data_IF_398619398597
#
_entry.id   IF_398619398597
#
_cell.length_a   1.000
_cell.length_b   1.000
_cell.length_c   1.000
_cell.angle_alpha   90.00
_cell.angle_beta   90.00
_cell.angle_gamma   90.00
#
_symmetry.space_group_name_H-M   'P 1'
#
loop_
_entity.id
_entity.type
_entity.pdbx_description
1 polymer ?
#
# COMPACT_ATOMS: atom_id res chain seq x y z
N UNK A 1 -6.28 -18.83 21.37
CA UNK A 1 -7.07 -20.09 20.67
C UNK A 1 -7.02 -18.79 18.98
N UNK A 2 -6.22 -17.48 18.74
CA UNK A 2 -6.28 -17.06 17.41
C UNK A 2 -4.71 -17.31 16.66
N UNK A 3 -4.03 -18.20 16.97
CA UNK A 3 -2.76 -18.28 16.33
C UNK A 3 -3.28 -19.69 15.05
N UNK A 4 -4.11 -20.72 15.33
CA UNK A 4 -4.37 -21.69 14.41
C UNK A 4 -5.07 -20.87 12.87
N UNK A 5 -6.20 -20.12 13.22
CA UNK A 5 -6.56 -19.28 12.11
C UNK A 5 -5.85 -18.89 11.04
N UNK A 6 -4.50 -18.22 11.62
CA UNK A 6 -3.41 -17.60 10.84
C UNK A 6 -2.66 -17.81 9.66
N UNK A 7 -2.29 -19.13 10.87
CA UNK A 7 -1.60 -20.70 10.25
C UNK A 7 -2.09 -21.15 8.63
N UNK A 8 -3.29 -21.70 9.21
CA UNK A 8 -4.28 -22.06 7.93
C UNK A 8 -4.17 -21.23 6.35
N UNK A 9 -4.39 -19.77 6.88
CA UNK A 9 -4.94 -18.73 5.81
C UNK A 9 -3.14 -18.19 4.90
N UNK A 10 -2.17 -18.72 6.07
CA UNK A 10 -0.81 -18.23 5.23
C UNK A 10 -0.31 -19.99 4.43
N UNK A 11 -0.94 -20.87 5.28
CA UNK A 11 -0.52 -21.94 4.33
C UNK A 11 -1.16 -21.90 3.07
N UNK A 12 -2.45 -21.68 3.07
CA UNK A 12 -3.51 -21.56 1.75
C UNK A 12 -2.73 -20.36 1.20
N UNK A 13 -1.94 -19.65 1.46
CA UNK A 13 -1.09 -18.48 0.53
C UNK A 13 -0.06 -18.30 -0.06
N UNK A 14 1.02 -19.92 1.07
CA UNK A 14 1.90 -20.55 0.40
C UNK A 14 1.55 -21.43 -0.82
N UNK A 15 0.43 -22.26 -0.70
CA UNK A 15 0.23 -23.05 -1.95
C UNK A 15 -0.15 -22.32 -3.21
N UNK A 16 -1.28 -21.25 -3.15
CA UNK A 16 -1.24 -20.24 -3.92
C UNK A 16 -0.35 -19.50 -4.91
N UNK A 17 0.44 -19.22 -4.00
CA UNK A 17 1.67 -18.59 -4.56
C UNK A 17 2.93 -19.49 -5.04
N UNK A 18 2.83 -20.76 -4.64
CA UNK A 18 3.45 -22.16 -4.76
C UNK A 18 3.10 -22.14 -6.32
N UNK A 19 2.11 -22.37 -6.61
CA UNK A 19 0.93 -22.56 -8.03
C UNK A 19 1.32 -21.95 -9.12
N UNK A 20 0.89 -20.23 -8.84
CA UNK A 20 1.03 -19.40 -9.32
C UNK A 20 2.59 -19.33 -10.08
N UNK A 21 3.91 -19.46 -9.28
CA UNK A 21 5.10 -19.27 -9.74
C UNK A 21 5.12 -20.86 -10.95
N UNK A 22 4.40 -22.08 -10.38
CA UNK A 22 4.89 -23.06 -11.24
C UNK A 22 4.06 -23.00 -12.40
N UNK A 23 2.99 -22.06 -12.65
CA UNK A 23 2.29 -21.82 -13.80
C UNK A 23 3.08 -20.35 -14.52
N UNK A 24 4.34 -20.18 -13.73
CA UNK A 24 5.28 -19.34 -14.82
C UNK A 24 5.04 -17.72 -14.28
N UNK A 25 4.48 -17.21 -13.18
CA UNK A 25 4.34 -16.11 -12.41
C UNK A 25 5.77 -15.92 -12.23
N UNK A 26 6.25 -14.59 -12.98
CA UNK A 26 7.38 -14.05 -13.27
C UNK A 26 8.25 -13.53 -11.77
N UNK A 27 7.25 -13.56 -10.56
CA UNK A 27 7.58 -12.78 -9.01
C UNK A 27 6.70 -12.78 -8.38
N UNK A 28 6.77 -12.39 -7.23
CA UNK A 28 5.64 -11.72 -6.10
C UNK A 28 5.39 -10.46 -5.94
N UNK A 29 4.22 -9.61 -5.87
CA UNK A 29 4.18 -7.80 -5.76
C UNK A 29 3.49 -7.68 -4.12
N UNK A 30 3.63 -7.12 -3.11
CA UNK A 30 2.72 -6.65 -2.69
C UNK A 30 2.84 -5.06 -2.29
N UNK A 31 1.27 -4.88 -1.80
CA UNK A 31 0.98 -3.41 -1.53
C UNK A 31 0.80 -3.08 -0.15
N UNK A 32 1.53 -3.00 0.20
CA UNK A 32 1.77 -2.55 1.80
C UNK A 32 1.14 -1.59 2.16
N UNK A 33 1.28 -0.58 1.26
CA UNK A 33 0.29 0.85 1.50
C UNK A 33 -0.79 0.80 1.66
N UNK A 34 -1.74 -0.32 1.44
CA UNK A 34 -2.92 -0.43 1.10
C UNK A 34 -3.70 -1.77 2.09
N UNK A 35 -5.04 -1.94 2.32
CA UNK A 35 -5.85 -2.78 2.79
C UNK A 35 -6.26 -3.83 2.08
N UNK A 36 -6.53 -5.35 2.27
CA UNK A 36 -5.97 -5.60 3.71
C UNK A 36 -4.37 -5.93 3.66
N UNK A 37 -3.40 -5.92 2.46
CA UNK A 37 -2.20 -6.07 2.44
C UNK A 37 -1.50 -5.49 4.12
N UNK A 38 -1.53 -4.37 4.32
CA UNK A 38 -0.92 -3.61 5.62
C UNK A 38 -1.36 -4.38 7.10
N UNK A 39 -2.37 -5.55 6.98
CA UNK A 39 -2.65 -6.46 8.27
C UNK A 39 -1.07 -7.25 8.70
N UNK A 40 -0.69 -7.45 7.03
CA UNK A 40 0.49 -8.26 7.39
C UNK A 40 1.56 -7.99 8.26
N UNK A 41 2.30 -9.34 8.77
CA UNK A 41 4.13 -8.58 9.73
C UNK A 41 4.88 -9.28 8.70
N UNK A 42 5.94 -8.94 8.45
CA UNK A 42 7.34 -9.04 8.42
C UNK A 42 7.34 -10.73 8.31
N UNK A 43 6.99 -11.40 9.30
CA UNK A 43 7.32 -12.68 9.41
C UNK A 43 6.34 -13.57 8.25
N UNK A 44 5.28 -13.11 7.84
CA UNK A 44 4.41 -13.70 7.24
C UNK A 44 4.65 -12.79 5.68
N UNK A 45 5.42 -12.00 5.62
CA UNK A 45 6.03 -12.02 4.46
C UNK A 45 7.07 -12.26 3.92
N UNK A 46 8.17 -13.12 5.26
CA UNK A 46 9.29 -13.56 4.87
C UNK A 46 8.84 -15.03 4.55
N UNK A 47 7.92 -15.89 5.10
CA UNK A 47 7.50 -16.71 4.49
C UNK A 47 7.30 -17.09 3.26
N UNK A 48 6.29 -15.70 2.52
CA UNK A 48 5.90 -16.11 1.10
C UNK A 48 7.15 -15.42 0.44
N UNK A 49 7.63 -14.94 1.08
CA UNK A 49 8.97 -14.39 0.16
C UNK A 49 10.47 -15.83 -0.07
N UNK A 50 10.43 -16.64 0.95
CA UNK A 50 10.91 -17.95 0.97
C UNK A 50 10.51 -18.40 -0.09
N UNK A 51 9.29 -18.97 -0.72
CA UNK A 51 8.55 -19.56 -1.58
C UNK A 51 9.51 -19.00 -2.59
N UNK A 52 8.81 -18.01 -2.94
CA UNK A 52 9.27 -17.07 -4.33
C UNK A 52 10.73 -16.91 -4.34
N UNK A 53 11.93 -17.22 -4.04
CA UNK A 53 13.21 -17.20 -3.83
C UNK A 53 13.36 -18.55 -4.23
N UNK A 54 12.66 -19.86 -4.24
CA UNK A 54 12.84 -21.09 -4.42
C UNK A 54 12.79 -21.23 -6.04
N UNK A 55 11.99 -20.01 -6.55
CA UNK A 55 11.97 -20.08 -8.33
C UNK A 55 13.18 -18.77 -8.83
N UNK A 56 13.83 -18.67 -7.68
CA UNK A 56 14.56 -17.49 -8.26
C UNK A 56 14.18 -16.18 -8.77
N UNK A 57 12.99 -15.41 -8.39
CA UNK A 57 11.95 -14.67 -8.53
C UNK A 57 12.48 -13.27 -7.97
N UNK A 58 11.70 -12.09 -8.34
CA UNK A 58 12.40 -11.27 -7.42
C UNK A 58 10.47 -10.74 -6.88
N UNK A 59 10.81 -10.27 -5.77
CA UNK A 59 9.76 -9.53 -4.77
C UNK A 59 9.68 -7.96 -5.48
N UNK A 60 8.51 -7.40 -5.80
CA UNK A 60 8.37 -6.13 -5.88
C UNK A 60 7.26 -5.83 -4.56
N UNK A 61 7.96 -4.46 -4.24
CA UNK A 61 7.02 -4.01 -2.92
C UNK A 61 6.75 -2.81 -3.21
N UNK A 62 5.56 -2.18 -3.08
CA UNK A 62 4.89 -1.13 -3.14
C UNK A 62 4.99 -0.81 -0.73
N UNK A 63 5.72 -0.05 -0.43
CA UNK A 63 6.55 0.58 0.81
C UNK A 63 5.47 0.16 2.08
N UNK A 64 5.46 -0.08 3.08
CA UNK A 64 4.73 -0.12 4.37
C UNK A 64 4.45 1.55 4.61
N UNK A 65 3.28 1.89 4.59
CA UNK A 65 3.32 3.06 5.80
C UNK A 65 2.06 3.23 6.55
N UNK A 66 1.67 1.79 6.30
CA UNK A 66 0.21 1.61 7.13
C UNK A 66 0.52 0.87 8.41
N UNK A 67 -0.04 0.25 9.67
CA UNK A 67 0.03 -0.23 10.60
C UNK A 67 1.78 -0.35 10.78
N UNK A 68 2.44 0.75 10.42
CA UNK A 68 4.23 0.83 11.12
C UNK A 68 4.54 -0.04 11.91
N UNK A 69 3.69 -0.78 12.74
CA UNK A 69 3.89 -1.25 14.65
C UNK A 69 3.77 -2.51 14.31
N UNK A 70 3.49 -2.86 13.06
CA UNK A 70 3.86 -4.39 13.04
C UNK A 70 5.01 -5.19 12.16
N UNK A 71 5.75 -4.10 10.94
CA UNK A 71 6.92 -4.04 10.38
C UNK A 71 8.22 -3.66 11.23
N UNK A 72 9.34 -4.69 10.68
CA UNK A 72 10.51 -4.32 11.11
C UNK A 72 10.98 -3.24 11.19
N UNK A 73 11.60 -2.25 11.78
CA UNK A 73 12.28 -1.06 11.72
C UNK A 73 10.91 -0.09 11.66
N UNK A 74 9.81 -0.11 11.53
CA UNK A 74 8.77 0.45 11.28
C UNK A 74 8.29 1.02 10.30
N UNK A 75 8.39 -0.29 9.23
CA UNK A 75 8.15 -0.28 8.06
C UNK A 75 9.08 0.63 6.69
N UNK A 76 8.23 0.64 5.56
CA UNK A 76 9.27 1.35 4.70
C UNK A 76 10.59 0.59 4.09
N UNK A 77 11.29 1.20 3.91
CA UNK A 77 12.77 0.65 3.02
C UNK A 77 13.22 -0.38 4.11
N UNK A 78 13.30 -0.09 5.41
CA UNK A 78 14.28 -0.74 6.42
C UNK A 78 13.55 -2.58 6.50
N UNK A 79 12.22 -2.35 6.56
CA UNK A 79 11.36 -3.63 6.28
C UNK A 79 11.50 -4.31 5.11
N UNK A 80 11.20 -3.52 3.96
CA UNK A 80 11.95 -4.49 2.76
C UNK A 80 13.30 -5.23 2.51
N UNK A 81 14.02 -4.20 3.23
CA UNK A 81 15.56 -4.62 2.84
C UNK A 81 15.62 -5.88 4.02
N UNK A 82 15.41 -5.73 5.05
CA UNK A 82 15.26 -6.93 6.20
C UNK A 82 14.71 -7.97 5.67
N UNK A 83 13.17 -8.19 5.03
CA UNK A 83 12.66 -9.00 4.26
C UNK A 83 13.65 -9.89 3.48
N UNK A 84 14.02 -9.23 2.63
CA UNK A 84 15.30 -9.47 1.08
C UNK A 84 16.53 -10.31 1.83
N UNK A 85 17.46 -9.89 3.08
CA UNK A 85 17.89 -9.82 4.00
C UNK A 85 18.15 -11.55 4.33
N UNK A 86 16.72 -11.58 4.93
CA UNK A 86 16.28 -12.64 5.92
C UNK A 86 15.97 -14.28 4.90
N UNK A 87 15.50 -13.51 3.62
CA UNK A 87 14.81 -14.58 2.56
C UNK A 87 15.94 -15.01 1.15
N UNK A 88 17.17 -13.93 1.13
CA UNK A 88 18.05 -14.38 0.35
C UNK A 88 16.75 -13.86 -0.94
N UNK A 89 15.74 -13.31 -1.26
CA UNK A 89 14.93 -12.87 -2.61
C UNK A 89 15.67 -11.53 -2.89
N UNK A 90 15.65 -11.78 -4.24
CA UNK A 90 15.98 -10.53 -5.47
C UNK A 90 14.59 -9.45 -4.82
N UNK A 91 14.67 -8.26 -4.86
CA UNK A 91 13.54 -7.37 -3.86
C UNK A 91 13.67 -5.84 -5.54
N UNK A 92 12.60 -5.46 -5.77
CA UNK A 92 12.19 -4.14 -6.93
C UNK A 92 11.32 -3.35 -5.63
N UNK A 93 11.85 -1.91 -5.79
CA UNK A 93 11.18 -1.02 -4.75
C UNK A 93 9.93 -0.67 -6.02
N UNK A 94 8.82 -0.68 -5.76
CA UNK A 94 7.84 0.15 -6.79
C UNK A 94 7.86 1.80 -6.59
N UNK A 95 8.17 2.38 -7.70
CA UNK A 95 7.88 3.59 -7.84
C UNK A 95 8.85 4.68 -6.38
N UNK A 96 9.96 4.33 -6.85
CA UNK A 96 10.70 4.88 -5.64
C UNK A 96 10.85 6.41 -6.17
N UNK A 97 10.72 7.27 -5.00
CA UNK A 97 10.41 8.80 -5.92
C UNK A 97 10.75 9.21 -4.30
N UNK A 98 11.04 11.10 -4.58
CA UNK A 98 10.75 11.74 -3.41
C UNK A 98 9.73 12.33 -3.06
N UNK A 99 9.35 12.82 -1.76
CA UNK A 99 7.99 13.83 -1.50
C UNK A 99 8.79 15.48 -1.45
N UNK A 100 7.56 16.04 -1.06
CA UNK A 100 8.37 17.22 -1.24
C UNK A 100 9.31 18.00 0.09
N UNK A 101 9.00 17.04 0.98
CA UNK A 101 10.04 16.92 2.07
C UNK A 101 11.72 16.56 2.05
N UNK A 102 11.69 15.32 0.87
CA UNK A 102 12.98 15.19 0.66
C UNK A 102 13.50 15.52 -0.88
N UNK A 103 13.07 16.47 -1.56
CA UNK A 103 13.25 16.95 -2.87
C UNK A 103 14.93 17.39 -2.58
N UNK A 104 15.40 16.99 -3.68
CA UNK A 104 17.00 17.30 -3.91
C UNK A 104 17.56 16.33 -3.04
N UNK A 105 17.52 15.93 -1.77
CA UNK A 105 17.98 14.73 -1.15
C UNK A 105 17.99 13.32 -1.70
N UNK A 106 18.64 13.18 -2.49
CA UNK A 106 18.80 11.83 -3.79
C UNK A 106 19.51 11.04 -2.78
N UNK A 107 20.83 11.19 -2.72
CA UNK A 107 21.95 10.66 -1.58
C UNK A 107 21.63 10.17 -0.56
N UNK A 108 20.81 10.84 0.24
CA UNK A 108 19.85 10.71 1.74
C UNK A 108 18.98 9.26 1.27
N UNK A 109 18.23 9.39 0.39
CA UNK A 109 16.89 8.27 -0.24
C UNK A 109 17.79 7.19 -0.43
N UNK A 110 19.17 7.27 -1.15
CA UNK A 110 19.51 5.98 -1.83
C UNK A 110 20.54 5.49 -0.70
N UNK A 111 21.48 6.09 0.25
CA UNK A 111 21.86 5.85 0.97
C UNK A 111 22.00 4.54 1.74
N UNK A 112 20.83 4.01 1.94
CA UNK A 112 20.28 2.19 2.82
C UNK A 112 20.51 1.77 1.40
N UNK A 113 19.53 2.09 0.34
CA UNK A 113 19.80 1.26 -0.59
C UNK A 113 20.79 0.82 -0.93
N UNK A 114 21.89 1.41 -1.10
CA UNK A 114 23.51 1.26 -1.70
C UNK A 114 24.15 0.44 -0.86
N UNK A 115 23.89 0.96 0.56
CA UNK A 115 24.60 -0.51 1.36
C UNK A 115 24.23 -1.53 1.28
N UNK A 116 22.59 -1.86 1.49
CA UNK A 116 22.30 -3.16 1.23
C UNK A 116 22.91 -3.66 -0.07
N UNK A 117 22.97 -2.93 -0.73
CA UNK A 117 23.56 -3.28 -2.53
C UNK A 117 25.22 -4.15 -2.21
N UNK A 118 25.82 -3.09 -1.51
CA UNK A 118 27.49 -3.09 -0.89
C UNK A 118 27.41 -4.51 -0.07
N UNK A 119 25.95 -5.30 0.56
CA UNK A 119 26.15 -6.38 1.21
C UNK A 119 25.77 -7.04 0.74
N UNK A 120 25.58 -7.18 -0.39
CA UNK A 120 24.76 -8.37 -1.28
C UNK A 120 23.63 -8.53 -1.42
N UNK A 121 22.54 -7.84 -1.25
CA UNK A 121 21.10 -7.69 -1.71
C UNK A 121 21.12 -6.76 -3.20
N UNK A 122 20.47 -8.06 -3.68
CA UNK A 122 19.87 -7.80 -4.83
C UNK A 122 18.98 -6.91 -5.33
N UNK A 123 19.00 -5.45 -5.48
CA UNK A 123 17.64 -4.58 -5.26
C UNK A 123 17.84 -3.99 -6.64
N UNK A 124 16.79 -3.75 -7.24
CA UNK A 124 16.11 -2.66 -8.49
C UNK A 124 15.04 -2.17 -8.11
N UNK A 125 15.02 -0.87 -8.64
CA UNK A 125 13.73 0.30 -8.08
C UNK A 125 13.66 0.55 -9.61
N UNK A 126 12.02 0.85 -9.70
CA UNK A 126 11.95 2.31 -10.52
C UNK A 126 11.21 3.51 -10.07
N UNK A 127 10.68 4.64 -11.42
CA UNK A 127 10.06 5.55 -10.57
C UNK A 127 9.56 5.95 -12.50
N UNK A 128 8.81 7.06 -11.88
CA UNK A 128 7.74 7.62 -13.27
C UNK A 128 8.00 9.17 -13.00
N UNK A 129 8.43 9.41 -14.30
CA UNK A 129 9.42 10.89 -14.71
C UNK A 129 8.06 11.86 -13.98
N UNK A 130 6.74 12.25 -13.28
CA UNK A 130 5.73 12.96 -12.91
C UNK A 130 6.25 13.20 -11.25
N UNK A 131 6.36 14.41 -10.56
CA UNK A 131 5.86 14.93 -9.35
C UNK A 131 4.90 14.44 -8.83
N UNK A 132 3.64 13.10 -8.84
CA UNK A 132 2.18 13.17 -8.48
C UNK A 132 2.34 11.48 -9.08
N UNK A 133 1.69 10.71 -8.36
CA UNK A 133 0.91 9.71 -8.37
C UNK A 133 -0.53 9.59 -9.25
N UNK A 134 -0.91 8.13 -8.84
CA UNK A 134 -2.35 8.28 -9.09
C UNK A 134 -3.07 6.53 -8.69
N UNK A 135 -3.89 6.78 -7.34
CA UNK A 135 -4.71 5.49 -7.22
C UNK A 135 -5.62 5.93 -6.88
N UNK A 136 -5.95 4.97 -5.73
CA UNK A 136 -7.89 4.63 -5.88
C UNK A 136 -8.34 5.69 -4.32
N UNK A 137 -9.12 6.18 -4.42
CA UNK A 137 -9.58 7.00 -3.26
C UNK A 137 -9.84 5.80 -1.84
N UNK A 138 -10.30 5.05 -2.34
CA UNK A 138 -10.45 4.08 -0.95
C UNK A 138 -8.83 4.01 -0.18
N UNK A 139 -7.75 4.20 -0.64
CA UNK A 139 -6.75 4.50 -0.05
C UNK A 139 -5.92 5.23 1.25
N UNK A 140 -7.17 6.40 0.99
CA UNK A 140 -7.42 7.50 2.15
C UNK A 140 -7.97 7.03 3.70
N UNK A 141 -8.89 5.82 3.38
CA UNK A 141 -9.97 5.10 4.38
C UNK A 141 -8.95 4.73 5.51
N UNK A 142 -9.49 4.68 6.88
CA UNK A 142 -8.69 3.65 7.95
C UNK A 142 -9.09 2.56 7.67
N UNK A 143 -7.72 1.78 7.83
CA UNK A 143 -7.66 0.63 8.06
C UNK A 143 -9.10 -0.68 8.66
N UNK A 144 -9.88 0.31 9.66
CA UNK A 144 -10.97 -0.42 10.09
C UNK A 144 -12.59 -0.39 9.04
N UNK A 145 -12.29 0.47 7.94
CA UNK A 145 -13.17 0.82 7.14
C UNK A 145 -12.77 -0.08 5.97
N UNK A 146 -12.08 -0.67 5.66
CA UNK A 146 -12.20 -1.92 4.55
C UNK A 146 -12.73 -3.06 5.05
N UNK A 147 -13.21 -3.31 7.12
CA UNK A 147 -13.39 -4.40 7.37
C UNK A 147 -15.07 -4.87 6.59
N UNK A 148 -15.40 -5.92 6.00
CA UNK A 148 -16.69 -6.18 5.51
C UNK A 148 -16.43 -5.60 4.05
N UNK A 149 -15.82 -5.16 3.80
CA UNK A 149 -15.71 -5.33 2.05
C UNK A 149 -16.18 -4.21 1.28
N UNK A 150 -16.24 -3.75 -0.16
CA UNK A 150 -17.31 -3.20 -0.37
C UNK A 150 -18.57 -2.48 -0.16
N UNK A 151 -19.41 -3.57 -0.06
CA UNK A 151 -20.65 -3.36 0.82
C UNK A 151 -20.96 -2.87 2.11
N UNK A 152 -20.09 -3.28 2.87
CA UNK A 152 -20.02 -2.56 4.14
C UNK A 152 -19.79 -0.93 4.11
N UNK A 153 -18.40 -0.75 3.18
CA UNK A 153 -17.81 0.49 3.23
C UNK A 153 -19.52 1.33 2.99
N UNK A 154 -19.65 0.92 1.66
CA UNK A 154 -21.11 1.59 1.44
C UNK A 154 -22.25 1.76 2.41
N UNK A 155 -22.17 1.20 2.59
CA UNK A 155 -23.32 1.30 4.32
C UNK A 155 -23.16 2.26 5.06
N UNK A 156 -21.24 2.11 5.66
CA UNK A 156 -21.11 3.48 6.68
C UNK A 156 -21.24 4.57 5.74
N UNK A 157 -20.95 4.89 4.71
CA UNK A 157 -20.56 6.20 3.63
C UNK A 157 -22.30 7.05 3.12
N UNK A 158 -23.43 5.60 3.44
CA UNK A 158 -24.35 6.21 3.22
C UNK A 158 -25.70 6.48 4.66
N UNK A 159 -24.97 6.04 5.94
CA UNK A 159 -25.12 6.44 7.17
C UNK A 159 -25.13 7.71 7.42
N UNK A 160 -25.91 8.27 8.05
CA UNK A 160 -25.29 9.50 8.81
C UNK A 160 -24.38 9.97 10.19
N UNK A 161 -24.71 8.65 10.92
CA UNK A 161 -24.18 8.46 12.18
C UNK A 161 -22.86 8.04 11.87
N UNK A 162 -22.53 6.73 11.10
CA UNK A 162 -21.68 6.24 10.64
C UNK A 162 -20.50 6.89 10.05
N UNK A 163 -21.07 7.79 8.98
CA UNK A 163 -20.20 8.51 8.31
C UNK A 163 -19.90 9.64 8.87
N UNK A 164 -20.25 10.17 10.29
CA UNK A 164 -19.45 10.84 11.13
C UNK A 164 -18.40 10.22 11.70
N UNK A 165 -18.58 9.74 12.14
CA UNK A 165 -17.34 8.80 13.03
C UNK A 165 -16.46 8.58 12.12
N UNK A 166 -16.59 8.63 10.75
CA UNK A 166 -15.76 7.76 9.94
C UNK A 166 -14.83 9.14 9.51
N UNK A 167 -15.85 10.83 10.00
CA UNK A 167 -15.31 11.74 9.56
C UNK A 167 -14.18 12.08 10.42
N UNK A 168 -14.89 12.02 11.75
CA UNK A 168 -13.76 12.03 12.94
C UNK A 168 -12.88 10.95 13.18
N UNK A 169 -12.44 10.18 12.65
CA UNK A 169 -11.20 8.80 12.79
C UNK A 169 -10.87 9.15 12.01
N UNK A 170 -11.08 9.96 10.33
CA UNK A 170 -10.44 10.25 9.63
C UNK A 170 -9.19 11.33 9.69
N UNK A 171 -9.93 12.69 10.17
CA UNK A 171 -9.20 13.35 10.74
C UNK A 171 -8.00 13.08 12.46
N UNK A 172 -7.98 11.86 12.46
CA UNK A 172 -7.09 11.28 13.77
C UNK A 172 -5.89 10.96 13.01
N UNK A 173 -6.25 10.78 11.37
CA UNK A 173 -5.02 9.57 10.88
C UNK A 173 -3.81 11.01 10.18
N UNK A 174 -2.90 10.80 10.28
CA UNK A 174 -1.78 11.87 9.22
C UNK A 174 -1.43 11.29 8.07
N UNK A 175 -2.56 10.15 7.65
CA UNK A 175 -2.56 10.18 6.13
C UNK A 175 -2.43 11.09 5.32
N UNK A 176 -1.98 10.98 3.87
CA UNK A 176 -1.78 11.98 3.11
C UNK A 176 -2.97 12.90 2.69
N UNK A 177 -3.59 14.23 3.09
CA UNK A 177 -4.64 14.95 3.03
C UNK A 177 -5.36 14.93 2.06
N UNK A 178 -6.47 14.39 1.45
CA UNK A 178 -7.05 14.18 0.21
C UNK A 178 -7.28 15.45 -0.37
N UNK A 179 -7.37 16.24 0.35
CA UNK A 179 -7.63 17.78 -0.33
C UNK A 179 -6.43 18.33 -1.05
N UNK A 180 -6.05 18.69 -2.63
CA UNK A 180 -6.29 18.82 -3.79
C UNK A 180 -5.88 17.67 -4.58
N UNK A 181 -6.28 16.19 -4.51
CA UNK A 181 -6.53 15.47 -5.34
C UNK A 181 -7.58 15.53 -6.12
N UNK A 182 -6.94 15.09 -7.28
CA UNK A 182 -8.27 15.09 -8.94
C UNK A 182 -8.84 14.03 -9.11
N UNK A 183 -9.95 13.75 -9.32
CA UNK A 183 -10.51 13.21 -9.95
C UNK A 183 -10.10 12.39 -11.11
N UNK A 184 -8.95 11.94 -11.39
CA UNK A 184 -8.35 11.61 -13.31
C UNK A 184 -8.83 10.75 -13.98
N UNK A 185 -9.90 9.67 -13.28
CA UNK A 185 -10.66 8.63 -13.97
C UNK A 185 -11.87 8.15 -12.96
N UNK A 186 -13.63 8.22 -13.65
CA UNK A 186 -14.64 7.78 -13.25
C UNK A 186 -15.16 6.78 -14.50
N UNK A 187 -15.13 5.17 -13.55
CA UNK A 187 -16.14 4.18 -14.50
C UNK A 187 -17.38 4.34 -14.29
N UNK A 188 -17.91 5.49 -13.67
CA UNK A 188 -19.58 5.90 -13.83
C UNK A 188 -19.57 6.99 -14.95
N UNK A 189 -20.55 6.89 -16.23
CA UNK A 189 -20.79 7.39 -17.11
C UNK A 189 -21.58 9.06 -16.74
N UNK A 190 -22.40 8.73 -15.68
CA UNK A 190 -23.32 10.16 -15.35
C UNK A 190 -21.90 11.34 -14.47
N UNK A 191 -21.20 10.48 -14.14
CA UNK A 191 -20.41 11.34 -13.14
C UNK A 191 -18.95 11.57 -13.65
N UNK A 192 -18.66 11.23 -15.23
CA UNK A 192 -17.53 11.11 -15.62
C UNK A 192 -17.32 12.91 -15.82
N UNK A 193 -17.98 13.80 -16.36
CA UNK A 193 -17.92 15.34 -15.97
C UNK A 193 -17.14 16.00 -15.16
N UNK A 194 -17.03 15.06 -13.84
CA UNK A 194 -16.12 15.35 -12.55
C UNK A 194 -14.64 15.30 -12.99
N UNK A 195 -14.16 14.10 -13.86
CA UNK A 195 -13.41 14.20 -14.29
C UNK A 195 -12.31 15.66 -14.59
N UNK A 196 -11.04 15.48 -13.91
CA UNK A 196 -9.83 17.00 -13.80
C UNK A 196 -10.60 17.63 -12.51
N UNK A 197 -11.42 17.72 -11.94
CA UNK A 197 -11.97 18.08 -11.07
C UNK A 197 -11.39 18.06 -9.49
N UNK A 198 -10.90 18.43 -8.50
CA UNK A 198 -10.62 18.49 -7.54
C UNK A 198 -11.70 17.45 -6.58
N UNK A 199 -11.11 17.40 -5.53
CA UNK A 199 -11.95 16.22 -4.75
C UNK A 199 -12.88 17.29 -4.28
N UNK A 200 -12.44 18.44 -3.39
CA UNK A 200 -12.91 19.83 -2.90
C UNK A 200 -14.26 19.88 -3.58
N UNK A 201 -13.97 20.23 -4.59
CA UNK A 201 -15.04 21.26 -5.66
C UNK A 201 -16.49 20.04 -6.29
N UNK A 202 -15.67 19.04 -6.27
CA UNK A 202 -16.75 17.93 -6.23
C UNK A 202 -17.63 17.92 -4.89
N UNK A 203 -17.56 17.81 -3.72
CA UNK A 203 -17.97 18.04 -2.51
C UNK A 203 -18.24 19.48 -2.48
N UNK A 204 -18.08 20.66 -3.01
CA UNK A 204 -18.59 21.84 -3.37
C UNK A 204 -20.36 21.86 -4.25
N UNK A 205 -19.76 20.90 -5.07
CA UNK A 205 -21.08 20.93 -6.13
C UNK A 205 -22.23 20.00 -5.70
N UNK A 206 -21.86 18.90 -4.72
CA UNK A 206 -23.09 17.94 -4.04
C UNK A 206 -23.69 18.95 -2.65
N UNK A 207 -22.75 19.69 -2.22
CA UNK A 207 -23.09 21.04 -0.70
C UNK A 207 -22.67 19.87 0.28
N UNK A 208 -21.94 18.81 -0.08
CA UNK A 208 -20.90 17.60 1.49
C UNK A 208 -20.34 18.44 1.96
N UNK A 209 -19.54 19.20 1.47
CA UNK A 209 -18.70 19.93 2.02
C UNK A 209 -18.82 20.53 3.82
N UNK A 210 -17.86 20.02 4.48
CA UNK A 210 -17.84 20.70 5.94
C UNK A 210 -17.75 22.08 5.77
N UNK A 211 -18.44 22.78 6.00
CA UNK A 211 -18.59 24.02 6.13
C UNK A 211 -17.73 24.41 7.24
N UNK A 212 -16.68 25.37 6.72
CA UNK A 212 -15.60 26.22 7.84
C UNK A 212 -15.76 26.66 8.74
#
# INVERSE_FOLDING_TARGET
MMSHFIDEELETAKILLRESLEQGAVGFSTGLSYYPNSWSNTDELCELMSITKEFDRPMSIHLRNHNMERAYGGGGIPEAIEIARRTDTKLHFEHYRTTTDSAGQIDKLMEPIDEAKSSGVDITLETYPYPVGSSFPQAFFPGYFHEGGPEAMIKILTDTEDRKILIDKMSEIDYSDPRENVWTHIGDKGDQRFEGWLFEDVAEEWNVSEKK
#
